data_IF_808727629074
#
_entry.id   IF_808727629074
#
_cell.length_a   1.000
_cell.length_b   1.000
_cell.length_c   1.000
_cell.angle_alpha   90.00
_cell.angle_beta   90.00
_cell.angle_gamma   90.00
#
_symmetry.space_group_name_H-M   'P 1'
#
loop_
_entity.id
_entity.type
_entity.pdbx_description
1 polymer ?
#
# COMPACT_ATOMS: atom_id res chain seq x y z
N UNK A 1 -25.40 33.64 -59.00
CA UNK A 1 -25.18 33.08 -57.13
C UNK A 1 -24.05 34.09 -56.87
N UNK A 2 -24.37 34.42 -55.79
CA UNK A 2 -23.61 35.65 -55.29
C UNK A 2 -22.26 34.82 -54.35
N UNK A 3 -21.26 35.66 -54.30
CA UNK A 3 -20.20 35.00 -53.63
C UNK A 3 -20.15 34.82 -52.02
N UNK A 4 -21.46 35.66 -51.62
CA UNK A 4 -21.54 35.57 -50.18
C UNK A 4 -23.01 34.23 -49.61
N UNK A 5 -23.68 33.96 -50.93
CA UNK A 5 -23.76 32.76 -51.04
C UNK A 5 -23.66 31.38 -50.95
N UNK A 6 -21.98 31.54 -51.84
CA UNK A 6 -21.02 30.66 -52.22
C UNK A 6 -20.12 30.63 -50.68
N UNK A 7 -19.56 31.99 -50.07
CA UNK A 7 -19.11 31.62 -48.81
C UNK A 7 -20.23 31.18 -47.76
N UNK A 8 -21.17 31.56 -47.40
CA UNK A 8 -22.15 30.69 -46.40
C UNK A 8 -22.38 29.53 -46.58
N UNK A 9 -22.16 28.71 -48.07
CA UNK A 9 -22.32 27.57 -48.06
C UNK A 9 -21.26 26.61 -48.23
N UNK A 10 -19.98 27.14 -48.47
CA UNK A 10 -18.91 26.93 -48.25
C UNK A 10 -18.24 26.85 -46.54
N UNK A 11 -19.04 27.81 -45.97
CA UNK A 11 -18.64 28.05 -44.33
C UNK A 11 -19.81 26.73 -43.57
N UNK A 12 -20.97 26.79 -44.08
CA UNK A 12 -21.99 25.42 -43.79
C UNK A 12 -21.62 24.20 -43.56
N UNK A 13 -20.63 24.13 -45.01
CA UNK A 13 -20.29 22.57 -45.76
C UNK A 13 -18.73 22.26 -44.73
N UNK A 14 -17.87 23.19 -43.96
CA UNK A 14 -16.82 23.02 -43.34
C UNK A 14 -17.02 22.95 -41.80
N UNK A 15 -17.78 22.57 -41.19
CA UNK A 15 -18.76 22.70 -40.20
C UNK A 15 -19.52 21.46 -39.74
N UNK A 16 -19.67 20.37 -40.24
CA UNK A 16 -20.81 19.35 -40.36
C UNK A 16 -19.73 18.69 -38.90
N UNK A 17 -18.50 19.10 -38.49
CA UNK A 17 -18.50 18.54 -37.22
C UNK A 17 -18.65 19.86 -36.27
N UNK A 18 -20.02 20.16 -35.40
CA UNK A 18 -19.86 21.20 -34.78
C UNK A 18 -20.66 20.14 -33.49
N UNK A 19 -20.28 20.99 -32.16
CA UNK A 19 -20.58 20.20 -30.61
C UNK A 19 -22.21 20.41 -31.12
N UNK A 20 -22.79 19.41 -30.20
CA UNK A 20 -24.18 19.19 -30.36
C UNK A 20 -24.98 20.32 -29.65
N UNK A 21 -25.92 20.58 -30.31
CA UNK A 21 -27.08 21.85 -29.78
C UNK A 21 -28.00 20.92 -28.93
N UNK A 22 -28.12 21.66 -27.85
CA UNK A 22 -29.18 20.52 -27.21
C UNK A 22 -30.00 21.22 -26.64
N UNK A 23 -31.63 20.96 -26.54
CA UNK A 23 -32.42 21.32 -26.33
C UNK A 23 -32.72 21.36 -24.18
N UNK A 24 -33.81 21.78 -23.77
CA UNK A 24 -33.75 21.69 -22.32
C UNK A 24 -34.17 20.15 -22.03
N UNK A 25 -35.17 19.24 -22.72
CA UNK A 25 -35.38 17.97 -22.52
C UNK A 25 -34.39 16.91 -22.56
N UNK A 26 -33.70 16.96 -24.04
CA UNK A 26 -32.42 16.34 -24.33
C UNK A 26 -31.27 16.82 -23.26
N UNK A 27 -31.08 17.59 -22.68
CA UNK A 27 -30.03 17.99 -22.05
C UNK A 27 -30.49 16.60 -20.57
N UNK A 28 -32.02 16.97 -20.23
CA UNK A 28 -31.82 16.19 -18.53
C UNK A 28 -31.55 14.71 -19.10
N UNK A 29 -31.92 14.10 -20.57
CA UNK A 29 -32.16 12.88 -21.15
C UNK A 29 -30.54 12.64 -21.05
N UNK A 30 -29.57 13.46 -21.46
CA UNK A 30 -28.10 13.43 -21.65
C UNK A 30 -27.12 13.55 -20.37
N UNK A 31 -27.96 14.39 -19.47
CA UNK A 31 -27.50 13.95 -17.46
C UNK A 31 -27.78 12.80 -17.32
N UNK A 32 -29.27 12.22 -17.32
CA UNK A 32 -29.58 11.10 -16.77
C UNK A 32 -28.31 9.37 -17.37
N UNK A 33 -28.14 10.03 -18.60
CA UNK A 33 -27.97 8.70 -19.81
C UNK A 33 -26.31 8.90 -19.69
N UNK A 34 -25.23 9.72 -19.54
CA UNK A 34 -24.13 9.96 -19.80
C UNK A 34 -23.28 9.99 -18.64
N UNK A 35 -22.10 9.40 -18.48
CA UNK A 35 -21.62 9.38 -16.74
C UNK A 35 -20.49 10.88 -16.92
N UNK A 36 -20.21 11.02 -17.72
CA UNK A 36 -19.42 12.24 -18.05
C UNK A 36 -20.18 13.34 -19.19
N UNK A 37 -20.19 14.76 -19.03
CA UNK A 37 -21.04 15.39 -19.59
C UNK A 37 -20.68 16.78 -19.98
N UNK A 38 -19.97 17.30 -20.53
CA UNK A 38 -19.62 18.78 -20.55
C UNK A 38 -20.86 19.54 -21.34
N UNK A 39 -21.18 21.00 -20.48
CA UNK A 39 -22.59 21.34 -20.82
C UNK A 39 -21.69 23.11 -21.00
N UNK A 40 -21.81 23.62 -22.22
CA UNK A 40 -21.31 24.83 -22.50
C UNK A 40 -22.76 25.99 -22.53
N UNK A 41 -23.25 26.13 -21.36
CA UNK A 41 -23.99 27.69 -21.89
C UNK A 41 -23.79 28.76 -22.34
N UNK A 42 -24.26 28.82 -23.47
CA UNK A 42 -24.20 30.39 -24.17
C UNK A 42 -25.25 31.13 -24.22
N UNK A 43 -24.87 32.25 -24.71
CA UNK A 43 -26.13 33.61 -25.10
C UNK A 43 -25.68 33.97 -26.51
N UNK A 44 -26.82 33.88 -27.56
CA UNK A 44 -26.47 34.58 -29.11
C UNK A 44 -25.91 35.85 -28.86
N UNK A 45 -26.97 36.61 -28.15
CA UNK A 45 -26.20 37.46 -28.48
C UNK A 45 -24.77 38.24 -27.69
N UNK A 46 -24.71 37.33 -26.96
CA UNK A 46 -22.63 37.90 -27.10
C UNK A 46 -21.90 37.93 -27.22
N UNK A 47 -21.10 38.96 -27.53
CA UNK A 47 -20.12 38.66 -28.43
C UNK A 47 -18.50 37.95 -27.70
N UNK A 48 -18.44 37.50 -27.11
CA UNK A 48 -17.34 36.57 -26.21
C UNK A 48 -18.11 34.88 -26.37
N UNK A 49 -19.29 34.79 -26.85
CA UNK A 49 -20.12 33.25 -27.26
C UNK A 49 -19.07 32.22 -28.36
N UNK A 50 -19.30 33.32 -29.39
CA UNK A 50 -18.80 32.51 -30.44
C UNK A 50 -17.06 32.28 -30.31
N UNK A 51 -16.14 33.08 -29.50
CA UNK A 51 -14.92 32.79 -28.87
C UNK A 51 -15.10 31.35 -28.70
N UNK A 52 -15.74 31.13 -27.41
CA UNK A 52 -15.70 30.22 -26.56
C UNK A 52 -15.85 29.19 -27.28
N UNK A 53 -17.09 29.03 -27.64
CA UNK A 53 -17.72 28.12 -28.39
C UNK A 53 -16.35 27.31 -29.77
N UNK A 54 -15.76 28.38 -30.60
CA UNK A 54 -14.32 27.94 -31.11
C UNK A 54 -13.29 27.45 -30.28
N UNK A 55 -13.14 27.61 -28.95
CA UNK A 55 -12.17 27.34 -28.33
C UNK A 55 -12.22 25.85 -27.78
N UNK A 56 -13.91 25.86 -27.38
CA UNK A 56 -14.25 24.39 -27.32
C UNK A 56 -14.42 23.29 -28.19
N UNK A 57 -14.90 24.01 -29.31
CA UNK A 57 -14.76 22.78 -30.58
C UNK A 57 -12.79 22.34 -30.88
N UNK A 58 -11.74 23.11 -30.65
CA UNK A 58 -11.08 22.64 -30.68
C UNK A 58 -10.35 21.08 -29.84
N UNK A 59 -11.12 21.47 -28.62
CA UNK A 59 -11.13 20.12 -27.53
C UNK A 59 -11.65 19.30 -27.90
N UNK A 60 -12.75 19.29 -28.69
CA UNK A 60 -14.01 18.19 -29.18
C UNK A 60 -13.61 17.00 -29.07
N UNK A 61 -13.09 16.66 -30.41
CA UNK A 61 -12.25 14.92 -30.75
C UNK A 61 -11.59 14.73 -29.35
N UNK A 62 -10.17 15.24 -28.77
CA UNK A 62 -9.76 15.04 -27.56
C UNK A 62 -10.48 14.58 -26.30
N UNK A 63 -11.46 15.52 -25.92
CA UNK A 63 -12.56 15.28 -24.81
C UNK A 63 -13.41 13.80 -24.92
N UNK A 64 -13.98 13.89 -26.33
CA UNK A 64 -14.79 12.56 -26.75
C UNK A 64 -13.76 11.50 -26.55
N UNK A 65 -12.97 11.48 -27.16
CA UNK A 65 -10.86 10.52 -26.85
C UNK A 65 -11.38 9.79 -25.62
N UNK A 66 -11.68 10.59 -24.37
CA UNK A 66 -11.72 10.73 -23.21
C UNK A 66 -13.05 9.97 -22.72
N UNK A 67 -13.42 10.07 -23.62
CA UNK A 67 -15.19 9.47 -22.89
C UNK A 67 -16.26 10.60 -22.72
N UNK A 68 -16.08 11.96 -23.06
CA UNK A 68 -16.77 12.98 -22.25
C UNK A 68 -17.62 13.31 -23.36
N UNK A 69 -18.68 13.73 -23.51
CA UNK A 69 -19.35 14.14 -24.41
C UNK A 69 -19.73 15.48 -23.91
N UNK A 70 -19.24 16.21 -25.33
CA UNK A 70 -19.25 18.32 -25.17
C UNK A 70 -20.99 18.24 -25.81
N UNK A 71 -21.76 19.28 -25.38
CA UNK A 71 -23.11 19.76 -25.76
C UNK A 71 -22.64 21.45 -25.47
N UNK A 72 -23.48 21.87 -26.49
CA UNK A 72 -23.87 23.51 -25.87
C UNK A 72 -25.34 23.98 -25.79
N UNK A 73 -25.55 24.49 -25.38
CA UNK A 73 -26.94 25.25 -24.59
C UNK A 73 -26.90 26.36 -24.79
N UNK A 74 -28.12 27.20 -25.55
CA UNK A 74 -28.89 28.66 -25.31
C UNK A 74 -29.76 29.00 -24.53
N UNK A 75 -30.18 28.00 -24.01
CA UNK A 75 -31.74 28.04 -23.01
C UNK A 75 -30.99 28.90 -21.55
N UNK A 76 -31.18 30.56 -21.17
CA UNK A 76 -30.89 30.98 -20.18
C UNK A 76 -31.47 30.57 -19.05
N UNK A 77 -32.76 29.93 -19.43
CA UNK A 77 -33.37 29.70 -18.17
C UNK A 77 -32.29 28.65 -17.01
N UNK A 78 -31.55 27.51 -18.12
CA UNK A 78 -30.99 26.54 -17.83
C UNK A 78 -29.56 27.35 -17.17
N UNK A 79 -28.65 28.09 -18.23
CA UNK A 79 -27.83 28.63 -17.68
C UNK A 79 -27.69 29.27 -16.06
N UNK A 80 -29.35 30.08 -15.79
CA UNK A 80 -29.32 30.44 -14.70
C UNK A 80 -29.67 29.20 -13.71
N UNK A 81 -29.97 28.40 -13.46
CA UNK A 81 -30.18 27.03 -12.78
C UNK A 81 -29.09 26.46 -12.32
N UNK A 82 -28.17 26.79 -13.44
CA UNK A 82 -26.46 26.06 -13.34
C UNK A 82 -25.65 26.83 -12.57
N UNK A 83 -26.43 27.91 -12.18
CA UNK A 83 -25.22 29.58 -11.52
C UNK A 83 -24.43 30.48 -12.49
N UNK A 84 -25.15 30.18 -13.98
CA UNK A 84 -24.56 31.20 -15.01
C UNK A 84 -25.51 32.54 -15.13
N UNK A 85 -25.59 33.55 -14.37
CA UNK A 85 -25.99 34.85 -14.29
C UNK A 85 -25.59 34.97 -16.21
N UNK A 86 -24.27 35.65 -16.27
CA UNK A 86 -23.81 35.99 -17.11
C UNK A 86 -22.86 34.79 -18.22
N UNK A 87 -23.56 34.23 -18.75
CA UNK A 87 -22.51 33.07 -19.82
C UNK A 87 -21.83 33.77 -20.82
N UNK A 88 -20.63 33.47 -21.28
CA UNK A 88 -20.63 31.67 -21.28
C UNK A 88 -19.63 31.71 -20.35
N UNK A 89 -20.42 29.94 -20.09
CA UNK A 89 -20.01 29.25 -19.04
C UNK A 89 -19.80 27.83 -19.23
N UNK A 90 -19.21 26.78 -18.69
CA UNK A 90 -18.99 25.53 -18.75
C UNK A 90 -19.24 24.80 -17.22
N UNK A 91 -20.62 23.55 -17.99
CA UNK A 91 -20.41 22.79 -16.09
C UNK A 91 -20.35 21.68 -16.78
N UNK A 92 -19.66 20.77 -15.55
CA UNK A 92 -19.39 19.38 -16.20
C UNK A 92 -20.06 18.47 -15.10
N UNK A 93 -21.10 17.78 -15.91
CA UNK A 93 -21.74 16.88 -14.60
C UNK A 93 -21.26 15.05 -15.32
N UNK A 94 -21.06 14.38 -14.05
CA UNK A 94 -20.71 13.65 -13.50
C UNK A 94 -21.58 12.70 -12.67
N UNK A 95 -22.23 11.76 -13.36
CA UNK A 95 -23.57 10.67 -13.23
C UNK A 95 -24.23 11.68 -12.64
N UNK A 96 -24.60 12.81 -13.16
CA UNK A 96 -25.70 13.52 -12.86
C UNK A 96 -25.56 15.12 -11.54
N UNK A 97 -24.56 14.49 -11.45
CA UNK A 97 -23.81 16.49 -10.30
C UNK A 97 -23.45 16.99 -11.39
N UNK A 98 -23.78 18.22 -11.01
CA UNK A 98 -22.76 19.60 -11.65
C UNK A 98 -21.95 19.63 -10.79
N UNK A 99 -20.62 20.19 -11.32
CA UNK A 99 -19.20 21.06 -10.83
C UNK A 99 -19.31 22.25 -11.96
N UNK A 100 -19.20 23.69 -11.95
CA UNK A 100 -18.87 24.53 -12.48
C UNK A 100 -17.88 24.63 -13.06
N UNK A 101 -16.84 24.89 -14.00
CA UNK A 101 -15.70 25.28 -14.14
C UNK A 101 -15.07 26.84 -14.15
N UNK A 102 -14.49 27.39 -13.11
CA UNK A 102 -14.37 28.45 -12.28
C UNK A 102 -12.79 29.19 -13.19
N UNK A 103 -12.09 28.57 -14.20
CA UNK A 103 -10.81 28.86 -14.46
C UNK A 103 -11.31 29.70 -15.69
N UNK A 104 -10.56 29.94 -16.40
CA UNK A 104 -10.04 30.81 -17.72
C UNK A 104 -10.98 29.62 -18.48
N UNK A 105 -11.93 30.45 -19.32
CA UNK A 105 -12.96 29.52 -20.51
C UNK A 105 -11.85 29.58 -22.01
N UNK A 106 -11.30 31.01 -21.92
CA UNK A 106 -10.69 31.13 -23.27
C UNK A 106 -9.64 30.12 -23.42
N UNK A 107 -8.87 29.48 -22.54
CA UNK A 107 -7.68 28.51 -22.40
C UNK A 107 -8.45 27.37 -22.56
N UNK A 108 -7.92 27.02 -23.67
CA UNK A 108 -8.42 25.08 -24.21
C UNK A 108 -7.69 24.17 -23.58
N UNK A 109 -6.36 24.48 -23.27
CA UNK A 109 -5.63 23.31 -22.34
C UNK A 109 -5.91 23.25 -21.27
N UNK A 110 -6.00 24.30 -20.15
CA UNK A 110 -6.90 24.85 -19.09
C UNK A 110 -7.78 23.75 -18.47
N UNK A 111 -8.81 23.76 -19.78
CA UNK A 111 -10.52 23.49 -20.06
C UNK A 111 -9.90 21.80 -19.84
N UNK A 112 -9.59 21.46 -20.89
CA UNK A 112 -9.32 20.37 -21.16
C UNK A 112 -8.91 19.21 -19.94
N UNK A 113 -7.60 19.84 -19.65
CA UNK A 113 -7.32 19.21 -18.18
C UNK A 113 -7.99 18.81 -16.77
N UNK A 114 -8.77 20.22 -16.83
CA UNK A 114 -9.60 19.96 -16.08
C UNK A 114 -10.75 18.83 -16.29
N UNK A 115 -11.33 18.82 -17.60
CA UNK A 115 -12.21 17.83 -17.38
C UNK A 115 -11.92 16.36 -17.76
N UNK A 116 -10.62 16.42 -17.61
CA UNK A 116 -9.54 15.36 -17.54
C UNK A 116 -9.07 14.79 -16.52
N UNK A 117 -9.33 15.68 -15.54
CA UNK A 117 -9.05 15.32 -14.02
C UNK A 117 -9.23 14.09 -13.42
N UNK A 118 -8.79 13.24 -13.23
CA UNK A 118 -9.04 12.02 -12.28
C UNK A 118 -9.82 12.12 -11.09
N UNK A 119 -9.51 13.44 -10.52
CA UNK A 119 -10.06 13.61 -8.59
C UNK A 119 -11.61 14.46 -9.28
N UNK A 120 -11.80 14.82 -10.92
CA UNK A 120 -12.94 15.99 -11.18
C UNK A 120 -13.58 14.44 -11.87
N UNK A 121 -13.38 13.42 -11.64
CA UNK A 121 -13.60 12.01 -12.48
C UNK A 121 -14.02 11.19 -11.26
N UNK A 122 -13.73 11.15 -9.96
CA UNK A 122 -13.88 10.79 -9.16
C UNK A 122 -14.87 11.48 -7.98
N UNK A 123 -15.97 10.43 -7.98
CA UNK A 123 -16.90 11.40 -7.05
C UNK A 123 -18.35 10.19 -6.82
N UNK A 124 -18.04 8.69 -6.80
CA UNK A 124 -19.35 8.09 -6.54
C UNK A 124 -19.03 6.79 -5.46
N UNK A 125 -19.69 6.65 -4.44
CA UNK A 125 -19.22 5.18 -3.81
C UNK A 125 -19.67 3.99 -4.51
N UNK A 126 -19.07 4.13 -6.24
CA UNK A 126 -18.68 3.34 -7.07
C UNK A 126 -17.67 3.51 -7.53
N UNK A 127 -17.06 2.18 -8.25
CA UNK A 127 -15.96 2.17 -9.09
C UNK A 127 -16.54 2.52 -10.32
N UNK A 128 -15.42 3.20 -10.90
CA UNK A 128 -15.23 4.25 -11.88
C UNK A 128 -15.26 3.58 -13.51
N UNK A 129 -16.02 3.69 -14.23
CA UNK A 129 -16.38 2.78 -15.65
C UNK A 129 -14.95 4.40 -16.48
N UNK A 130 -13.49 3.51 -17.26
CA UNK A 130 -12.99 4.57 -17.45
C UNK A 130 -12.63 3.66 -19.06
N UNK A 131 -12.59 4.17 -20.24
CA UNK A 131 -11.89 4.42 -21.39
C UNK A 131 -10.28 3.83 -21.29
N UNK A 132 -9.66 3.16 -22.43
CA UNK A 132 -8.49 3.14 -22.99
C UNK A 132 -7.72 4.39 -22.48
N UNK A 133 -7.60 5.48 -22.74
CA UNK A 133 -6.75 6.83 -22.76
C UNK A 133 -7.20 7.14 -21.63
N UNK A 134 -7.95 7.17 -20.76
CA UNK A 134 -8.74 7.63 -19.56
C UNK A 134 -7.54 6.90 -18.80
N UNK A 135 -7.41 5.29 -18.94
CA UNK A 135 -6.85 4.72 -18.29
C UNK A 135 -5.15 5.10 -18.25
N UNK A 136 -4.50 5.35 -19.13
CA UNK A 136 -3.52 5.64 -19.65
C UNK A 136 -2.84 6.78 -18.58
N UNK A 137 -4.13 8.00 -18.78
CA UNK A 137 -4.21 9.36 -17.93
C UNK A 137 -3.73 8.90 -16.22
N UNK A 138 -4.90 7.85 -15.65
CA UNK A 138 -4.85 7.82 -14.70
C UNK A 138 -3.69 6.83 -14.26
N UNK A 139 -3.21 5.69 -14.64
CA UNK A 139 -2.13 5.19 -14.75
C UNK A 139 -0.99 5.96 -14.81
N UNK A 140 -0.49 7.37 -15.48
CA UNK A 140 0.32 8.21 -14.76
C UNK A 140 0.46 8.93 -13.80
N UNK A 141 -0.68 9.03 -13.17
CA UNK A 141 -1.02 10.14 -12.25
C UNK A 141 -1.12 9.28 -10.75
N UNK A 142 -1.36 8.19 -10.51
CA UNK A 142 -1.93 6.90 -9.44
C UNK A 142 -0.35 6.16 -9.68
N UNK A 143 0.03 5.91 -8.32
CA UNK A 143 1.21 5.09 -7.60
C UNK A 143 0.45 3.80 -7.80
N UNK A 144 -0.67 3.40 -7.46
CA UNK A 144 -1.19 1.71 -7.43
C UNK A 144 -3.13 2.14 -7.99
N UNK A 145 -2.88 1.20 -9.00
CA UNK A 145 -4.16 1.27 -10.02
C UNK A 145 -4.65 -0.53 -9.97
N UNK A 146 -5.77 -0.43 -9.22
CA UNK A 146 -6.62 -1.71 -9.43
C UNK A 146 -7.36 -1.28 -10.92
N UNK A 147 -7.65 -2.38 -11.47
CA UNK A 147 -8.10 -2.64 -12.50
C UNK A 147 -9.34 -3.62 -13.23
N UNK A 148 -10.81 -3.45 -13.02
CA UNK A 148 -11.43 -4.31 -13.32
C UNK A 148 -12.09 -4.42 -14.49
N UNK A 149 -11.73 -5.70 -15.69
CA UNK A 149 -11.75 -5.97 -16.71
C UNK A 149 -13.83 -6.91 -17.01
N UNK A 150 -14.59 -6.30 -17.25
CA UNK A 150 -15.61 -6.77 -17.34
C UNK A 150 -16.26 -6.87 -18.40
N UNK A 151 -17.78 -7.43 -19.13
CA UNK A 151 -18.44 -7.61 -20.07
C UNK A 151 -19.83 -7.50 -19.27
N UNK A 152 -20.73 -6.54 -20.36
CA UNK A 152 -21.74 -6.96 -20.47
C UNK A 152 -22.68 -8.56 -20.49
N UNK A 153 -21.71 -8.84 -21.22
CA UNK A 153 -22.30 -10.52 -21.45
C UNK A 153 -22.09 -11.81 -20.97
N UNK A 154 -21.17 -11.04 -19.75
CA UNK A 154 -20.76 -12.12 -18.51
C UNK A 154 -21.87 -12.17 -16.92
N UNK A 155 -22.27 -12.97 -17.19
CA UNK A 155 -23.63 -13.41 -16.24
C UNK A 155 -22.57 -13.41 -14.47
N UNK A 156 -21.17 -13.40 -14.69
CA UNK A 156 -20.79 -13.38 -13.05
C UNK A 156 -20.25 -11.93 -13.04
N UNK A 157 -19.90 -11.35 -13.90
CA UNK A 157 -19.33 -9.85 -13.69
C UNK A 157 -20.51 -8.88 -12.59
N UNK A 158 -21.97 -8.82 -13.14
CA UNK A 158 -22.55 -8.09 -12.04
C UNK A 158 -22.54 -8.83 -10.35
N UNK A 159 -21.92 -9.80 -10.72
CA UNK A 159 -21.81 -10.53 -9.28
C UNK A 159 -20.92 -9.67 -8.50
N UNK A 160 -19.86 -9.74 -9.06
CA UNK A 160 -18.15 -9.81 -8.60
C UNK A 160 -18.29 -8.29 -8.58
N UNK A 161 -18.21 -7.36 -9.63
CA UNK A 161 -18.67 -5.79 -9.40
C UNK A 161 -19.38 -5.44 -7.89
N UNK A 162 -20.17 -6.08 -7.41
CA UNK A 162 -20.76 -5.79 -5.92
C UNK A 162 -20.14 -6.03 -5.16
N UNK A 163 -19.19 -7.10 -4.90
CA UNK A 163 -18.42 -7.62 -4.19
C UNK A 163 -17.21 -6.41 -4.29
N UNK A 164 -16.82 -6.37 -5.08
CA UNK A 164 -15.61 -5.47 -5.32
C UNK A 164 -16.09 -3.81 -5.09
N UNK A 165 -17.16 -3.21 -5.21
CA UNK A 165 -17.88 -2.11 -4.97
C UNK A 165 -17.72 -2.00 -3.30
N UNK A 166 -17.63 -2.75 -2.52
CA UNK A 166 -17.74 -2.82 -1.25
C UNK A 166 -16.46 -2.85 -0.51
N UNK A 167 -15.51 -3.14 -1.21
CA UNK A 167 -13.98 -2.46 -0.74
C UNK A 167 -13.20 -1.30 -1.53
N UNK A 168 -14.05 -0.91 -2.57
CA UNK A 168 -13.59 0.20 -2.89
C UNK A 168 -13.52 1.53 -2.05
N UNK A 169 -13.89 1.83 -1.00
CA UNK A 169 -13.56 2.67 0.54
C UNK A 169 -12.01 2.43 1.00
N UNK A 170 -12.19 1.15 1.15
CA UNK A 170 -10.64 0.71 1.73
C UNK A 170 -9.36 0.15 0.99
N UNK A 171 -9.96 -0.18 -0.30
CA UNK A 171 -8.85 0.11 -1.45
C UNK A 171 -8.25 1.77 -1.47
N UNK A 172 -9.46 2.54 -1.61
CA UNK A 172 -8.89 3.97 -1.75
C UNK A 172 -8.07 4.16 -0.41
N UNK A 173 -8.90 4.16 0.96
CA UNK A 173 -7.85 4.16 2.08
C UNK A 173 -6.54 3.77 2.18
N UNK A 174 -6.47 2.65 1.47
CA UNK A 174 -5.15 2.09 1.19
C UNK A 174 -4.55 3.05 0.26
N UNK A 175 -5.15 3.94 -0.36
CA UNK A 175 -3.95 4.64 -1.86
C UNK A 175 -4.32 3.88 -3.09
N UNK A 176 -5.17 2.98 -2.91
CA UNK A 176 -5.07 1.81 -4.72
C UNK A 176 -6.38 2.15 -5.15
N UNK A 177 -6.34 3.48 -6.65
CA UNK A 177 -7.15 3.10 -7.12
C UNK A 177 -7.97 2.56 -7.73
N UNK A 178 -9.17 2.07 -7.70
CA UNK A 178 -9.98 1.42 -8.69
C UNK A 178 -11.15 1.58 -9.85
N UNK A 179 -10.49 1.38 -10.73
CA UNK A 179 -10.94 1.74 -11.68
C UNK A 179 -12.03 0.24 -12.91
N UNK A 180 -13.34 0.14 -13.24
CA UNK A 180 -13.76 -0.81 -14.41
C UNK A 180 -13.26 -0.22 -15.92
N UNK A 181 -13.17 -1.54 -16.89
CA UNK A 181 -13.03 -1.88 -17.92
C UNK A 181 -13.81 -2.50 -18.96
N UNK A 182 -14.61 -1.98 -19.48
CA UNK A 182 -15.37 -2.54 -20.80
C UNK A 182 -14.75 -3.05 -21.98
N UNK A 183 -13.21 -3.10 -22.30
CA UNK A 183 -12.79 -3.66 -23.51
C UNK A 183 -12.14 -4.92 -23.40
N UNK A 184 -12.77 -6.40 -24.28
CA UNK A 184 -12.47 -7.31 -24.26
C UNK A 184 -10.88 -7.53 -25.04
N UNK A 185 -10.97 -7.05 -25.77
CA UNK A 185 -9.14 -6.43 -26.64
C UNK A 185 -7.94 -6.65 -25.64
N UNK A 186 -8.28 -5.13 -24.77
CA UNK A 186 -7.25 -4.52 -23.58
C UNK A 186 -7.09 -5.77 -22.55
N UNK A 187 -7.94 -6.49 -21.98
CA UNK A 187 -7.95 -7.90 -21.34
C UNK A 187 -7.64 -8.57 -22.11
N UNK A 188 -7.32 -9.09 -23.64
CA UNK A 188 -6.13 -10.25 -23.53
C UNK A 188 -4.62 -9.23 -23.88
N UNK A 189 -4.70 -8.10 -24.44
CA UNK A 189 -3.47 -7.58 -24.74
C UNK A 189 -2.78 -8.19 -23.25
N UNK A 190 -3.46 -7.61 -22.18
CA UNK A 190 -2.57 -7.49 -20.62
C UNK A 190 -2.94 -9.14 -20.11
N UNK A 191 -3.41 -10.19 -20.94
CA UNK A 191 -3.12 -11.22 -20.44
C UNK A 191 -4.27 -11.97 -19.95
N UNK A 192 -5.26 -11.28 -19.57
CA UNK A 192 -6.70 -11.87 -19.21
C UNK A 192 -7.57 -12.24 -20.59
N UNK A 193 -7.57 -13.81 -20.45
CA UNK A 193 -8.33 -14.79 -21.27
C UNK A 193 -9.33 -14.55 -20.86
N UNK A 194 -10.33 -14.58 -19.65
CA UNK A 194 -11.74 -15.21 -18.95
C UNK A 194 -12.01 -13.71 -18.40
N UNK A 195 -13.21 -13.55 -18.71
CA UNK A 195 -13.77 -12.16 -17.84
C UNK A 195 -14.44 -12.59 -16.99
N UNK A 196 -14.99 -12.47 -15.80
CA UNK A 196 -14.15 -11.42 -15.13
C UNK A 196 -12.71 -11.31 -14.71
N UNK A 197 -12.02 -10.54 -14.42
CA UNK A 197 -10.37 -10.36 -14.50
C UNK A 197 -10.04 -9.09 -13.59
N UNK A 198 -9.24 -9.35 -12.55
CA UNK A 198 -9.06 -7.93 -11.97
C UNK A 198 -7.35 -8.14 -12.04
N UNK A 199 -6.81 -6.63 -12.51
CA UNK A 199 -5.51 -6.57 -13.14
C UNK A 199 -4.79 -5.47 -12.04
N UNK A 200 -3.81 -5.46 -10.98
CA UNK A 200 -3.15 -4.65 -10.45
C UNK A 200 -1.72 -4.13 -11.09
N UNK A 201 -1.74 -2.49 -10.95
CA UNK A 201 -0.63 -1.88 -11.61
C UNK A 201 0.08 -1.05 -11.26
N UNK A 202 1.60 -0.83 -10.74
CA UNK A 202 2.46 -0.28 -9.89
C UNK A 202 3.31 0.27 -10.55
N UNK A 203 3.27 2.00 -10.34
CA UNK A 203 3.92 2.60 -11.12
C UNK A 203 5.24 2.39 -11.14
N UNK A 204 5.82 2.06 -10.43
CA UNK A 204 7.42 1.72 -10.61
C UNK A 204 7.81 -0.04 -11.48
N UNK A 205 6.63 -0.75 -11.69
CA UNK A 205 6.38 -1.88 -12.64
C UNK A 205 5.96 -1.84 -14.13
N UNK A 206 6.31 -1.83 -14.92
CA UNK A 206 5.80 -1.98 -16.42
C UNK A 206 5.14 -3.57 -16.36
N UNK A 207 5.17 -4.56 -15.50
CA UNK A 207 4.51 -5.54 -15.42
C UNK A 207 3.24 -5.93 -14.85
N UNK A 208 2.16 -5.88 -15.68
CA UNK A 208 0.94 -5.69 -14.43
C UNK A 208 0.69 -7.37 -14.10
N UNK A 209 -0.23 -7.13 -12.73
CA UNK A 209 -0.31 -8.67 -11.70
C UNK A 209 -1.90 -9.00 -11.63
N UNK A 210 -1.87 -9.97 -12.14
CA UNK A 210 -3.16 -10.62 -12.68
C UNK A 210 -3.93 -11.54 -11.32
N UNK A 211 -4.83 -11.28 -10.93
CA UNK A 211 -6.00 -11.98 -9.64
C UNK A 211 -5.73 -13.19 -10.38
N UNK A 212 -5.43 -13.89 -9.52
CA UNK A 212 -5.73 -15.82 -10.10
C UNK A 212 -6.33 -16.53 -8.88
N UNK A 213 -6.99 -15.81 -8.14
CA UNK A 213 -7.82 -15.95 -6.61
C UNK A 213 -9.87 -16.07 -6.93
N UNK A 214 -10.40 -16.27 -5.56
CA UNK A 214 -11.46 -16.47 -5.80
C UNK A 214 -12.80 -14.99 -6.25
N UNK A 215 -12.76 -14.47 -7.34
CA UNK A 215 -13.69 -13.34 -7.58
C UNK A 215 -14.90 -13.21 -6.41
N UNK A 216 -15.34 -13.85 -6.52
CA UNK A 216 -16.69 -13.63 -5.21
C UNK A 216 -16.17 -13.51 -3.67
N UNK A 217 -15.06 -13.40 -3.53
CA UNK A 217 -14.42 -13.40 -1.70
C UNK A 217 -13.67 -11.99 -2.05
N UNK A 218 -14.66 -10.83 -1.95
CA UNK A 218 -14.21 -9.76 -1.18
C UNK A 218 -12.86 -9.43 -0.24
N UNK A 219 -12.98 -10.14 0.77
CA UNK A 219 -11.86 -10.22 1.51
C UNK A 219 -10.56 -10.65 0.99
N UNK A 220 -10.57 -11.78 0.08
CA UNK A 220 -9.23 -12.27 -0.48
C UNK A 220 -8.53 -11.36 -1.87
N UNK A 221 -9.73 -10.56 -2.71
CA UNK A 221 -9.48 -10.06 -3.17
C UNK A 221 -8.53 -8.63 -2.69
N UNK A 222 -8.95 -8.69 -1.49
CA UNK A 222 -8.86 -6.69 -0.74
C UNK A 222 -7.54 -7.18 -0.36
N UNK A 223 -6.98 -8.35 0.04
CA UNK A 223 -5.91 -9.14 1.10
C UNK A 223 -4.67 -8.66 -0.43
N UNK A 224 -5.34 -9.31 -1.47
CA UNK A 224 -4.19 -9.71 -2.43
C UNK A 224 -3.75 -8.56 -2.73
N UNK A 225 -5.17 -7.25 -2.61
CA UNK A 225 -4.40 -5.89 -3.71
C UNK A 225 -3.70 -5.18 -2.68
N UNK A 226 -3.37 -5.50 -1.14
CA UNK A 226 -2.54 -5.35 0.17
C UNK A 226 -1.15 -5.69 0.06
N UNK A 227 -1.42 -6.61 -0.13
CA UNK A 227 -0.04 -7.85 -0.51
C UNK A 227 0.70 -7.40 -1.34
N UNK A 228 -0.49 -7.05 -2.84
CA UNK A 228 0.33 -6.13 -4.12
C UNK A 228 1.28 -5.19 -3.86
N UNK A 229 0.50 -4.31 -3.21
CA UNK A 229 0.78 -3.06 -2.68
C UNK A 229 2.15 -2.89 -1.94
N UNK A 230 2.41 -3.78 -0.81
CA UNK A 230 3.08 -3.73 0.01
C UNK A 230 3.49 -5.37 -0.04
N UNK A 231 4.18 -5.91 -0.96
CA UNK A 231 4.38 -7.32 -1.17
C UNK A 231 6.16 -8.15 0.28
N UNK A 232 6.20 -6.99 0.66
CA UNK A 232 7.04 -6.91 2.21
C UNK A 232 6.28 -6.72 3.74
N UNK A 233 4.77 -6.31 2.66
CA UNK A 233 4.47 -6.22 4.98
C UNK A 233 3.63 -7.15 5.49
N UNK A 234 3.54 -8.48 5.28
CA UNK A 234 3.26 -9.30 5.81
C UNK A 234 4.41 -10.05 6.27
N UNK A 235 5.89 -9.34 6.10
CA UNK A 235 6.81 -9.66 6.71
C UNK A 235 8.17 -9.02 6.86
N UNK A 236 8.31 -8.76 8.55
CA UNK A 236 9.32 -8.05 8.46
C UNK A 236 10.61 -8.13 8.39
N UNK A 237 11.02 -7.11 7.64
CA UNK A 237 12.39 -7.14 7.06
C UNK A 237 13.53 -7.88 7.70
N UNK A 238 14.09 -8.81 6.92
CA UNK A 238 15.27 -9.53 7.72
C UNK A 238 16.25 -8.60 7.63
N UNK A 239 17.47 -7.98 8.07
CA UNK A 239 18.22 -6.90 7.47
C UNK A 239 19.54 -7.16 8.31
N UNK A 240 20.93 -7.78 7.95
CA UNK A 240 22.12 -7.93 8.74
C UNK A 240 23.23 -6.93 8.53
N UNK A 241 24.13 -7.05 9.17
CA UNK A 241 25.48 -6.21 9.17
C UNK A 241 25.63 -4.90 8.64
N UNK A 242 26.37 -4.52 7.86
CA UNK A 242 26.41 -3.20 7.36
C UNK A 242 24.93 -2.40 6.67
N UNK A 243 24.17 -3.40 6.11
CA UNK A 243 22.87 -3.11 5.35
C UNK A 243 22.10 -2.40 6.45
N UNK A 244 22.07 -2.97 7.87
CA UNK A 244 21.40 -2.19 9.14
C UNK A 244 22.00 -1.32 9.36
N UNK A 245 23.46 -1.10 9.43
CA UNK A 245 23.64 -0.18 10.56
C UNK A 245 23.84 0.94 9.36
N UNK A 246 23.58 1.47 7.88
CA UNK A 246 23.12 2.21 7.28
C UNK A 246 21.75 2.32 7.17
N UNK A 247 20.68 1.51 7.33
CA UNK A 247 19.79 2.29 7.49
C UNK A 247 18.96 2.65 8.98
N UNK A 248 20.13 2.42 10.45
CA UNK A 248 19.87 3.19 11.15
C UNK A 248 20.49 4.42 11.38
N UNK A 249 21.54 4.94 10.41
CA UNK A 249 22.12 6.40 10.40
C UNK A 249 21.39 6.95 9.26
N UNK A 250 20.63 6.32 8.27
CA UNK A 250 20.03 7.25 7.48
C UNK A 250 18.40 7.55 7.69
N UNK A 251 17.90 6.65 8.39
CA UNK A 251 16.09 6.44 8.88
C UNK A 251 16.04 7.34 10.14
N UNK A 252 15.10 8.25 10.23
CA UNK A 252 14.57 9.21 11.32
C UNK A 252 13.76 8.53 12.18
N UNK A 253 13.36 7.67 12.02
CA UNK A 253 12.47 6.62 13.03
C UNK A 253 12.65 4.88 12.56
N UNK A 254 13.21 4.47 13.26
CA UNK A 254 13.52 2.60 12.87
C UNK A 254 13.00 1.76 14.00
N UNK A 255 12.55 0.72 14.24
CA UNK A 255 12.26 -0.31 15.03
C UNK A 255 12.74 -1.87 14.90
N UNK A 256 13.37 -1.79 15.35
CA UNK A 256 14.81 -3.36 15.13
C UNK A 256 14.49 -4.25 16.47
N UNK A 257 13.79 -5.12 15.77
CA UNK A 257 13.46 -6.06 16.30
C UNK A 257 14.72 -7.24 16.40
N UNK A 258 15.52 -7.44 17.46
CA UNK A 258 16.65 -8.30 18.23
C UNK A 258 16.02 -9.57 18.32
N UNK A 259 16.17 -10.81 17.42
CA UNK A 259 15.82 -12.29 18.22
C UNK A 259 17.13 -13.11 17.93
N UNK A 260 16.96 -14.11 18.62
CA UNK A 260 17.89 -15.48 18.68
C UNK A 260 17.10 -16.77 18.87
N UNK A 261 17.80 -17.41 17.49
CA UNK A 261 16.61 -18.94 17.05
C UNK A 261 17.38 -19.96 18.31
N UNK A 262 18.18 -19.77 19.16
CA UNK A 262 18.82 -20.21 20.22
C UNK A 262 18.87 -19.91 21.94
N UNK A 263 18.94 -19.01 21.91
CA UNK A 263 18.45 -18.45 23.74
C UNK A 263 17.66 -17.79 23.55
N UNK A 264 15.68 -18.19 23.54
CA UNK A 264 14.94 -17.85 24.35
C UNK A 264 15.08 -18.68 25.55
N UNK A 265 15.45 -18.03 26.66
CA UNK A 265 15.48 -18.67 28.08
C UNK A 265 14.56 -20.05 28.69
N UNK A 266 13.67 -20.28 28.03
CA UNK A 266 12.88 -21.59 27.52
C UNK A 266 12.98 -22.53 27.24
N UNK A 267 13.53 -22.07 25.57
CA UNK A 267 14.09 -23.55 25.39
C UNK A 267 15.53 -24.07 25.60
N UNK A 268 16.49 -23.31 26.32
CA UNK A 268 17.47 -23.78 26.98
C UNK A 268 17.05 -25.52 28.33
N UNK A 269 15.98 -24.79 28.72
CA UNK A 269 15.60 -25.90 29.72
C UNK A 269 15.23 -27.39 29.25
N UNK A 270 15.16 -27.59 27.58
CA UNK A 270 14.76 -28.94 26.95
C UNK A 270 16.18 -29.70 26.84
N UNK A 271 16.94 -28.74 26.09
CA UNK A 271 18.42 -29.22 26.11
C UNK A 271 19.04 -29.44 27.40
N UNK A 272 18.82 -29.06 28.58
CA UNK A 272 19.42 -29.20 29.63
C UNK A 272 18.92 -30.49 30.39
N UNK A 273 17.35 -30.76 30.19
CA UNK A 273 16.68 -32.13 30.20
C UNK A 273 17.45 -33.10 29.15
N UNK A 274 17.54 -32.48 28.02
CA UNK A 274 18.30 -33.78 27.09
C UNK A 274 19.43 -34.58 27.80
N UNK A 275 20.25 -33.26 27.85
CA UNK A 275 21.56 -33.48 28.58
C UNK A 275 21.91 -34.73 30.02
N UNK A 276 20.53 -33.80 30.79
CA UNK A 276 20.60 -35.14 32.02
C UNK A 276 19.81 -36.59 31.61
N UNK A 277 18.79 -36.44 30.75
CA UNK A 277 18.57 -37.87 30.33
C UNK A 277 19.68 -38.77 29.52
N UNK A 278 20.27 -38.01 28.60
CA UNK A 278 21.69 -38.81 28.36
C UNK A 278 22.97 -39.01 29.42
N UNK A 279 23.00 -38.38 29.79
CA UNK A 279 23.56 -38.64 31.26
C UNK A 279 23.35 -39.70 32.02
N UNK A 280 21.77 -39.80 32.95
CA UNK A 280 21.41 -41.09 33.43
C UNK A 280 21.07 -42.27 32.21
N UNK A 281 21.08 -42.37 31.08
CA UNK A 281 21.08 -43.60 30.35
C UNK A 281 22.51 -44.24 29.95
N UNK A 282 23.11 -43.22 30.34
CA UNK A 282 24.68 -43.68 29.83
C UNK A 282 25.35 -44.40 31.37
N UNK A 283 24.70 -43.51 32.39
CA UNK A 283 24.43 -44.48 33.71
C UNK A 283 23.86 -45.59 34.43
N UNK A 284 22.59 -45.98 33.54
CA UNK A 284 21.95 -47.24 33.65
C UNK A 284 22.81 -48.39 33.04
N UNK A 285 23.42 -48.01 32.04
CA UNK A 285 24.83 -48.55 30.94
C UNK A 285 25.50 -49.08 31.78
N UNK A 286 26.23 -48.69 32.61
CA UNK A 286 27.16 -48.69 33.53
C UNK A 286 26.95 -49.80 34.72
N UNK A 287 25.85 -50.05 34.98
CA UNK A 287 24.89 -50.75 36.22
C UNK A 287 25.15 -52.37 35.94
N UNK A 288 25.68 -52.84 34.93
CA UNK A 288 25.01 -54.17 34.51
C UNK A 288 26.38 -55.18 33.97
N UNK A 289 27.85 -54.78 35.24
CA UNK A 289 28.64 -55.83 34.89
C UNK A 289 29.62 -56.16 36.15
N UNK A 290 29.31 -57.09 36.34
CA UNK A 290 30.03 -57.67 37.96
C UNK A 290 31.65 -57.90 37.66
N UNK A 291 32.19 -57.47 39.13
CA UNK A 291 33.37 -57.37 39.02
C UNK A 291 34.16 -58.85 38.52
N UNK A 292 35.38 -58.93 37.78
CA UNK A 292 36.58 -59.31 38.08
C UNK A 292 37.88 -58.96 36.99
N UNK A 293 38.53 -58.72 37.79
CA UNK A 293 40.24 -58.45 36.92
C UNK A 293 40.55 -57.00 36.85
N UNK A 294 41.29 -56.41 37.82
CA UNK A 294 42.19 -55.11 37.86
C UNK A 294 42.77 -54.79 36.13
N UNK A 295 43.27 -54.06 36.10
CA UNK A 295 44.33 -52.99 35.34
C UNK A 295 43.86 -51.90 34.64
N UNK A 296 44.76 -50.78 35.33
CA UNK A 296 43.92 -49.22 34.53
C UNK A 296 44.86 -48.87 33.67
N UNK A 297 44.71 -48.62 32.48
CA UNK A 297 44.16 -46.93 31.50
C UNK A 297 45.68 -47.35 30.67
N UNK A 298 45.65 -47.61 29.56
CA UNK A 298 46.13 -46.45 28.24
C UNK A 298 44.80 -46.37 27.11
N UNK A 299 44.72 -44.77 27.00
CA UNK A 299 43.73 -44.39 25.57
C UNK A 299 44.70 -43.71 25.08
N UNK A 300 45.08 -44.04 23.57
CA UNK A 300 45.77 -43.89 22.33
C UNK A 300 44.51 -43.94 20.95
N UNK A 301 44.39 -42.62 20.28
CA UNK A 301 44.01 -42.69 19.07
C UNK A 301 43.50 -43.74 18.48
N UNK A 302 42.24 -43.41 17.13
CA UNK A 302 42.62 -43.21 16.01
C UNK A 302 41.41 -43.15 14.84
N UNK A 303 41.39 -42.55 14.30
CA UNK A 303 40.64 -42.07 12.78
C UNK A 303 38.97 -41.80 12.25
N UNK A 304 38.18 -41.28 11.93
CA UNK A 304 38.16 -41.64 10.32
C UNK A 304 36.99 -42.06 9.90
N UNK A 305 36.10 -41.58 9.52
CA UNK A 305 34.80 -41.76 8.15
C UNK A 305 33.04 -42.72 8.32
N UNK A 306 32.33 -41.75 8.22
CA UNK A 306 31.67 -41.87 7.30
C UNK A 306 30.18 -42.29 7.56
N UNK A 307 29.19 -42.58 7.74
CA UNK A 307 27.94 -42.70 7.07
C UNK A 307 26.37 -42.23 8.11
N UNK A 308 26.23 -41.06 8.20
CA UNK A 308 24.97 -40.23 7.15
C UNK A 308 23.62 -40.93 7.44
N UNK A 309 22.95 -39.08 8.14
CA UNK A 309 21.38 -39.06 7.60
C UNK A 309 20.42 -38.73 8.85
N UNK A 310 20.50 -38.10 9.76
CA UNK A 310 18.79 -37.54 9.98
C UNK A 310 19.30 -36.33 10.56
N UNK A 311 18.97 -35.35 9.62
CA UNK A 311 18.07 -33.97 9.89
C UNK A 311 17.95 -33.30 11.49
N UNK A 312 19.07 -32.41 10.91
CA UNK A 312 19.05 -31.18 12.33
C UNK A 312 17.74 -30.22 11.88
N UNK A 313 16.50 -30.58 11.79
CA UNK A 313 15.53 -29.52 10.86
C UNK A 313 14.47 -29.75 12.31
N UNK A 314 14.64 -30.26 13.85
CA UNK A 314 13.92 -29.99 14.66
C UNK A 314 14.76 -28.78 15.82
N UNK A 315 14.89 -27.95 15.30
CA UNK A 315 15.31 -27.24 15.76
C UNK A 315 14.56 -25.53 15.50
N UNK A 316 13.58 -25.91 14.55
CA UNK A 316 13.14 -24.56 13.61
C UNK A 316 11.50 -24.25 14.17
N UNK A 317 11.25 -24.28 15.83
CA UNK A 317 10.09 -23.75 16.46
C UNK A 317 10.49 -22.98 17.92
N UNK A 318 10.88 -22.08 17.97
CA UNK A 318 10.73 -21.45 19.55
C UNK A 318 9.26 -20.69 19.28
N UNK A 319 7.78 -21.25 19.51
CA UNK A 319 6.87 -21.10 19.90
C UNK A 319 6.61 -19.31 20.38
N UNK A 320 7.51 -18.62 20.82
CA UNK A 320 7.58 -17.85 21.59
C UNK A 320 7.94 -17.20 20.68
N UNK A 321 9.20 -17.02 20.02
CA UNK A 321 9.72 -16.22 18.71
C UNK A 321 8.65 -16.29 17.58
N UNK A 322 8.21 -17.18 17.90
CA UNK A 322 7.17 -16.84 16.35
C UNK A 322 5.88 -16.76 16.42
N UNK A 323 5.31 -16.62 18.11
CA UNK A 323 3.95 -16.04 18.36
C UNK A 323 4.07 -14.19 18.72
N UNK A 324 5.53 -14.09 18.81
CA UNK A 324 6.07 -12.19 19.07
C UNK A 324 5.95 -11.76 17.48
N UNK A 325 6.36 -12.76 16.74
CA UNK A 325 6.76 -12.31 15.14
C UNK A 325 5.70 -11.81 14.64
N UNK A 326 4.53 -13.09 14.74
CA UNK A 326 3.00 -12.68 14.49
C UNK A 326 2.72 -11.55 14.90
N UNK A 327 2.50 -11.56 15.93
CA UNK A 327 1.90 -10.36 16.93
C UNK A 327 2.87 -8.97 16.19
N UNK A 328 3.84 -8.56 16.07
CA UNK A 328 4.30 -7.72 15.52
C UNK A 328 4.63 -7.65 13.70
N UNK A 329 4.18 -8.68 13.20
CA UNK A 329 3.90 -8.29 11.76
C UNK A 329 2.39 -7.94 12.04
N UNK A 330 1.58 -8.01 12.90
CA UNK A 330 0.24 -7.31 12.11
C UNK A 330 0.08 -6.01 12.81
N UNK A 331 0.92 -5.50 13.47
CA UNK A 331 1.35 -3.90 13.54
C UNK A 331 1.90 -3.16 12.69
N UNK A 332 2.96 -3.94 11.96
CA UNK A 332 4.28 -3.77 10.80
C UNK A 332 3.39 -3.07 9.91
N UNK A 333 2.04 -2.74 9.48
CA UNK A 333 1.59 -1.55 8.65
C UNK A 333 0.76 -0.88 9.58
N UNK A 334 0.32 -1.14 10.53
CA UNK A 334 -0.06 0.49 11.32
C UNK A 334 1.74 1.58 11.44
N UNK A 335 2.53 0.61 11.88
CA UNK A 335 3.89 1.61 12.29
C UNK A 335 4.25 2.27 10.69
N UNK A 336 4.03 1.41 9.38
CA UNK A 336 4.27 2.07 8.41
C UNK A 336 3.30 3.54 7.85
N UNK A 337 1.96 3.30 8.59
CA UNK A 337 1.07 4.59 8.41
C UNK A 337 1.54 5.03 9.49
N UNK A 338 2.55 4.99 10.67
CA UNK A 338 2.96 6.51 11.21
C UNK A 338 4.07 6.59 10.87
N UNK A 339 4.94 6.39 9.99
CA UNK A 339 6.38 6.28 9.21
C UNK A 339 7.45 5.75 9.69
N UNK A 340 6.85 5.01 10.69
CA UNK A 340 8.38 4.20 11.50
C UNK A 340 8.52 2.76 10.98
N UNK A 341 9.29 2.95 10.37
CA UNK A 341 10.14 1.67 9.47
C UNK A 341 10.31 0.13 10.41
N UNK A 342 10.15 -1.08 9.92
CA UNK A 342 10.25 -1.99 11.13
C UNK A 342 11.17 -3.45 10.28
N UNK A 343 11.76 -3.47 11.16
CA UNK A 343 12.92 -4.69 10.58
C UNK A 343 13.25 -6.08 11.41
N UNK A 344 13.68 -6.84 11.09
CA UNK A 344 14.27 -7.71 12.33
C UNK A 344 15.84 -8.11 11.98
N UNK A 345 16.36 -8.22 12.73
CA UNK A 345 17.58 -9.24 12.30
C UNK A 345 18.33 -10.34 13.36
N UNK A 346 18.99 -11.38 13.08
CA UNK A 346 19.10 -12.38 14.48
C UNK A 346 20.72 -11.81 13.97
N UNK A 347 21.68 -10.63 13.96
CA UNK A 347 22.94 -10.67 13.76
C UNK A 347 23.76 -10.43 15.06
N UNK A 348 24.17 -11.47 15.80
CA UNK A 348 24.99 -11.10 17.17
C UNK A 348 25.80 -10.33 17.23
N UNK A 349 26.65 -9.66 16.14
CA UNK A 349 27.67 -8.62 15.98
C UNK A 349 26.56 -7.15 16.62
N UNK A 350 26.45 -6.66 15.74
CA UNK A 350 25.15 -6.00 15.90
C UNK A 350 24.66 -5.51 16.97
N UNK A 351 24.08 -6.78 17.96
CA UNK A 351 23.45 -6.52 18.90
C UNK A 351 24.20 -6.68 20.29
N UNK A 352 25.49 -7.47 19.73
CA UNK A 352 26.61 -6.59 20.85
C UNK A 352 26.69 -5.54 20.86
N UNK A 353 27.05 -5.08 19.66
CA UNK A 353 27.41 -3.49 19.77
C UNK A 353 27.02 -2.35 20.59
N UNK A 354 25.37 -2.84 20.54
CA UNK A 354 24.52 -2.03 21.12
C UNK A 354 23.98 -2.50 22.79
N UNK A 355 25.01 -3.25 23.02
CA UNK A 355 24.81 -4.06 24.48
C UNK A 355 23.52 -4.83 24.31
N UNK A 356 22.91 -5.49 23.74
CA UNK A 356 21.60 -6.49 23.53
C UNK A 356 22.65 -7.84 24.49
N UNK A 357 21.73 -8.25 25.69
CA UNK A 357 22.24 -9.45 26.29
C UNK A 357 20.76 -10.72 26.57
N UNK A 358 19.90 -9.43 26.54
CA UNK A 358 18.43 -10.31 26.58
C UNK A 358 17.54 -10.37 25.38
N UNK A 359 17.33 -11.61 24.92
CA UNK A 359 16.31 -11.64 23.97
C UNK A 359 15.07 -12.40 24.13
N UNK A 360 14.04 -12.23 23.27
CA UNK A 360 13.74 -11.03 22.28
C UNK A 360 13.89 -9.33 23.16
N UNK A 361 14.22 -8.70 22.26
CA UNK A 361 14.20 -7.20 22.63
C UNK A 361 13.38 -6.39 21.21
N UNK A 362 13.24 -5.31 21.13
CA UNK A 362 12.94 -4.07 20.65
C UNK A 362 13.65 -3.38 20.45
N UNK A 363 14.22 -2.60 19.99
CA UNK A 363 14.90 -0.97 19.86
C UNK A 363 14.38 -0.28 18.88
N UNK A 364 13.77 0.99 19.50
CA UNK A 364 13.51 1.88 18.74
C UNK A 364 14.71 2.99 18.69
N UNK A 365 15.29 3.72 17.33
CA UNK A 365 16.10 4.22 16.77
C UNK A 365 15.63 5.64 16.15
N UNK A 366 15.29 6.92 16.89
CA UNK A 366 15.32 8.29 16.38
C UNK A 366 16.48 9.09 16.32
N UNK A 367 16.54 9.37 14.84
CA UNK A 367 17.73 10.02 14.20
C UNK A 367 19.03 9.45 15.17
N UNK A 368 19.27 8.36 14.89
CA UNK A 368 20.42 7.15 15.63
C UNK A 368 20.29 7.24 16.73
N UNK A 369 19.25 8.13 17.78
CA UNK A 369 19.64 7.79 19.33
C UNK A 369 18.25 6.55 19.23
N UNK A 370 19.48 5.51 20.41
CA UNK A 370 18.44 3.77 20.88
C UNK A 370 17.98 3.96 21.69
N UNK A 371 16.71 3.23 21.63
CA UNK A 371 16.02 2.99 23.05
C UNK A 371 15.02 1.69 23.02
N UNK A 372 15.59 1.12 24.24
CA UNK A 372 14.82 0.00 24.34
C UNK A 372 13.40 0.16 24.94
N UNK A 373 12.67 -1.46 24.33
CA UNK A 373 11.42 -1.66 25.19
C UNK A 373 11.46 -2.76 26.13
N UNK A 374 10.73 -2.29 27.13
CA UNK A 374 10.57 -2.75 28.27
C UNK A 374 8.90 -3.86 28.62
N UNK A 375 8.29 -3.28 27.85
CA UNK A 375 7.01 -4.11 27.98
C UNK A 375 6.85 -5.08 27.88
N UNK A 376 5.90 -6.43 27.47
CA UNK A 376 5.48 -7.35 26.85
C UNK A 376 5.13 -7.33 25.27
N UNK A 377 6.32 -7.70 24.80
CA UNK A 377 6.18 -8.48 22.99
C UNK A 377 5.12 -8.92 22.81
N UNK A 378 4.23 -9.39 23.25
CA UNK A 378 3.33 -10.31 23.34
C UNK A 378 1.51 -9.80 23.48
N UNK A 379 2.51 -8.12 23.70
CA UNK A 379 0.89 -7.60 23.63
C UNK A 379 1.19 -6.11 22.76
N UNK A 380 0.29 -6.72 21.25
CA UNK A 380 0.68 -5.60 20.51
C UNK A 380 0.11 -4.44 20.20
N UNK A 381 -0.68 -4.43 20.91
CA UNK A 381 -1.54 -2.84 21.15
C UNK A 381 -0.11 -1.83 22.12
N UNK A 382 0.59 -2.49 23.25
CA UNK A 382 1.52 -1.66 24.12
C UNK A 382 2.49 -0.84 23.28
N UNK A 383 3.31 -2.39 22.00
CA UNK A 383 4.55 -2.07 21.64
C UNK A 383 3.95 -0.81 20.67
N UNK A 384 2.63 -1.18 19.39
CA UNK A 384 2.37 -0.09 18.61
C UNK A 384 2.41 1.55 19.83
N UNK A 385 1.57 1.60 20.48
CA UNK A 385 1.39 2.43 21.54
C UNK A 385 2.75 2.92 21.69
N UNK A 386 3.80 2.50 22.28
CA UNK A 386 5.18 2.59 22.71
C UNK A 386 5.75 3.61 21.14
N UNK A 387 5.44 2.95 20.54
CA UNK A 387 6.40 3.51 19.10
C UNK A 387 5.52 4.80 19.09
N UNK A 388 4.65 4.73 18.54
CA UNK A 388 3.76 5.87 18.30
C UNK A 388 4.53 6.94 19.16
N UNK A 389 4.29 6.78 20.71
CA UNK A 389 4.63 7.87 22.05
C UNK A 389 5.99 8.09 21.36
N UNK A 390 7.05 7.13 21.36
CA UNK A 390 8.66 7.68 21.03
C UNK A 390 8.42 8.77 19.83
N UNK A 391 7.69 8.06 18.95
CA UNK A 391 7.94 9.35 17.67
C UNK A 391 7.27 10.70 17.96
N UNK A 392 6.40 10.71 18.71
CA UNK A 392 5.41 12.14 18.86
C UNK A 392 5.30 12.56 20.30
N UNK A 393 5.87 11.78 21.20
CA UNK A 393 6.51 13.06 22.70
C UNK A 393 7.67 12.78 22.84
N UNK A 394 8.06 13.88 23.29
CA UNK A 394 9.73 13.88 24.09
C UNK A 394 9.57 13.64 25.32
N UNK A 395 10.87 11.97 25.40
CA UNK A 395 10.71 11.12 26.79
C UNK A 395 12.32 10.61 27.13
N UNK A 396 12.75 10.20 28.51
CA UNK A 396 13.86 10.15 28.73
C UNK A 396 13.99 9.10 27.88
N UNK A 397 15.32 8.58 26.75
CA UNK A 397 15.21 7.25 26.46
C UNK A 397 16.08 6.16 27.36
N UNK A 398 15.60 5.41 27.14
CA UNK A 398 16.11 4.01 27.82
C UNK A 398 17.21 3.02 26.88
N UNK A 399 18.50 3.28 27.73
CA UNK A 399 19.87 3.31 26.94
C UNK A 399 20.47 2.29 28.00
N UNK A 400 21.09 1.02 26.63
CA UNK A 400 22.59 -0.29 27.28
C UNK A 400 23.33 0.87 27.96
N UNK A 401 24.01 0.13 28.60
CA UNK A 401 25.28 0.19 29.19
C UNK A 401 26.38 1.01 27.85
N UNK A 402 26.23 0.08 26.93
CA UNK A 402 26.86 0.15 25.57
C UNK A 402 26.73 1.08 24.98
N UNK A 403 25.30 1.44 24.71
CA UNK A 403 24.84 2.44 24.16
C UNK A 403 24.86 3.78 24.86
N UNK A 404 25.31 3.96 26.38
CA UNK A 404 25.31 5.10 26.89
C UNK A 404 26.95 5.45 26.75
N UNK A 405 27.81 4.07 27.02
CA UNK A 405 29.52 4.37 26.24
C UNK A 405 29.59 5.58 24.98
N UNK A 406 29.15 4.76 24.13
CA UNK A 406 28.99 5.90 22.78
C UNK A 406 28.57 7.22 22.72
N UNK A 407 27.74 7.58 23.32
CA UNK A 407 26.20 8.32 23.33
C UNK A 407 27.42 9.95 23.97
N UNK A 408 28.04 8.93 25.05
CA UNK A 408 29.07 9.88 25.65
C UNK A 408 30.38 10.96 25.02
N UNK A 409 30.49 9.64 24.01
CA UNK A 409 32.01 10.27 22.88
C UNK A 409 31.57 11.41 21.90
N UNK A 410 29.91 10.92 21.69
CA UNK A 410 29.68 11.70 20.35
C UNK A 410 28.70 12.84 21.21
N UNK A 411 28.01 13.02 22.07
CA UNK A 411 27.28 14.23 22.30
C UNK A 411 28.16 15.22 23.63
N UNK A 412 28.12 16.54 23.40
CA UNK A 412 28.92 17.34 24.04
C UNK A 412 28.27 17.78 25.29
N UNK A 413 27.23 17.33 25.47
CA UNK A 413 26.23 17.54 26.79
C UNK A 413 25.60 16.42 26.91
N UNK A 414 25.86 15.72 27.73
CA UNK A 414 24.61 14.17 28.17
C UNK A 414 24.45 14.49 29.48
N UNK A 415 22.59 14.43 29.65
CA UNK A 415 21.93 14.14 31.31
C UNK A 415 21.42 12.70 31.53
N UNK A 416 22.31 12.20 32.40
CA UNK A 416 21.71 10.65 32.76
C UNK A 416 21.05 10.44 33.46
N UNK A 417 20.14 9.58 33.72
CA UNK A 417 19.60 9.39 35.14
C UNK A 417 19.69 8.02 35.28
N UNK A 418 20.52 7.77 36.55
CA UNK A 418 20.73 6.10 37.05
C UNK A 418 19.47 5.81 37.90
N UNK A 419 18.62 4.86 37.20
CA UNK A 419 17.73 4.17 38.34
C UNK A 419 18.15 3.03 38.40
N UNK A 420 17.53 2.86 39.29
CA UNK A 420 17.51 1.22 40.31
C UNK A 420 17.21 -0.30 39.94
N UNK A 421 16.69 -0.72 38.63
CA UNK A 421 15.64 -1.48 38.66
C UNK A 421 15.18 -2.66 39.77
N UNK A 422 14.23 -2.34 39.93
CA UNK A 422 13.53 -3.05 41.10
C UNK A 422 13.18 -4.47 40.48
N UNK A 423 13.46 -5.36 39.99
CA UNK A 423 13.05 -7.14 38.83
C UNK A 423 12.23 -7.13 39.63
N UNK A 424 10.72 -7.36 39.29
CA UNK A 424 9.08 -7.77 39.32
C UNK A 424 9.97 -9.30 40.38
N UNK A 425 9.86 -9.26 41.64
CA UNK A 425 10.00 -10.73 42.46
C UNK A 425 8.76 -11.32 41.42
N UNK A 426 8.45 -12.45 41.42
CA UNK A 426 7.78 -13.64 41.10
C UNK A 426 6.81 -13.72 41.79
N UNK A 427 5.47 -13.90 42.05
CA UNK A 427 4.80 -13.99 43.60
C UNK A 427 4.98 -15.20 43.90
N UNK A 428 5.75 -14.85 45.19
CA UNK A 428 5.80 -16.70 46.14
C UNK A 428 4.62 -17.17 46.09
N UNK A 429 4.76 -18.50 45.47
CA UNK A 429 3.76 -19.99 45.78
C UNK A 429 2.79 -19.80 46.95
#
# INVERSE_FOLDING_TARGET
MNELDVMDWITDQTTDESIEEVDRDELFELIDSKDFLAVVFYLEEDENSPKVLRHIELIDDEAAEYGITLVKCSDRLMAKKYGFRNPPGVTYFRKGKAINYDGDIDDEEELLDWLTNPHNMEMTDHIEKVNRKMFHKIRQASDYLAVFFYSEDCKQCPRVLAEIEHIDDEADGAGINFVKIDDKQMAKELGVYALPGIVFFKLSSKDPVIYAGDLNNEDEILNWLMTQKNPGGDVIEDLDGSKLLALIEDSSALAVYFWNKTTCNICNTKLARKLRKAKERTKERRGLVRPDTSAEVQEEADDADAANGSSSEDADNCEQCSSVLESLENIDDDCDRHGIMFVKTDDFSIAEHYGITDYPVLVYFEDNIPNVFEGSLDEEEEVLQWLITQKTEDRIELITRVMLEDMVEETQYLAVYFCKFLAKVPPAT
#
